data_IF_060851077944
#
_entry.id   IF_060851077944
#
_cell.length_a   1.000
_cell.length_b   1.000
_cell.length_c   1.000
_cell.angle_alpha   90.00
_cell.angle_beta   90.00
_cell.angle_gamma   90.00
#
_symmetry.space_group_name_H-M   'P 1'
#
loop_
_entity.id
_entity.type
_entity.pdbx_description
1 polymer ?
#
# COMPACT_ATOMS: atom_id res chain seq x y z
N UNK A 1 -20.57 -16.87 -64.47
CA UNK A 1 -19.75 -18.19 -63.63
C UNK A 1 -18.65 -17.56 -62.76
N UNK A 2 -19.58 -17.66 -61.20
CA UNK A 2 -18.45 -16.89 -59.78
C UNK A 2 -17.67 -18.22 -59.51
N UNK A 3 -16.77 -17.39 -59.17
CA UNK A 3 -15.27 -17.90 -58.17
C UNK A 3 -15.95 -19.36 -56.96
N UNK A 4 -16.26 -20.00 -56.65
CA UNK A 4 -16.39 -20.85 -55.24
C UNK A 4 -15.62 -20.73 -54.23
N UNK A 5 -14.30 -19.89 -54.06
CA UNK A 5 -13.44 -19.83 -52.99
C UNK A 5 -12.82 -19.19 -52.34
N UNK A 6 -13.65 -17.93 -51.67
CA UNK A 6 -13.52 -16.79 -51.41
C UNK A 6 -13.43 -17.06 -49.88
N UNK A 7 -12.50 -17.81 -48.95
CA UNK A 7 -12.20 -18.08 -47.60
C UNK A 7 -11.92 -16.95 -47.10
N UNK A 8 -11.98 -16.59 -45.61
CA UNK A 8 -12.24 -15.68 -44.83
C UNK A 8 -10.44 -14.98 -44.82
N UNK A 9 -10.81 -13.74 -45.21
CA UNK A 9 -9.47 -13.09 -44.55
C UNK A 9 -8.99 -12.92 -43.11
N UNK A 10 -7.74 -14.13 -43.03
CA UNK A 10 -7.46 -14.22 -41.74
C UNK A 10 -6.63 -12.97 -41.23
N UNK A 11 -7.12 -12.24 -40.18
CA UNK A 11 -6.44 -10.74 -40.36
C UNK A 11 -6.64 -9.66 -39.17
N UNK A 12 -7.81 -9.70 -38.47
CA UNK A 12 -8.43 -8.74 -37.83
C UNK A 12 -7.62 -9.06 -36.75
N UNK A 13 -6.44 -8.66 -36.48
CA UNK A 13 -4.93 -8.26 -35.38
C UNK A 13 -6.17 -7.69 -34.17
N UNK A 14 -5.77 -8.96 -33.18
CA UNK A 14 -6.33 -8.74 -31.92
C UNK A 14 -5.34 -8.21 -31.43
N UNK A 15 -5.56 -6.72 -31.57
CA UNK A 15 -4.22 -5.57 -30.80
C UNK A 15 -5.13 -6.10 -28.97
N UNK A 16 -4.47 -6.57 -28.09
CA UNK A 16 -4.63 -7.04 -26.66
C UNK A 16 -3.98 -6.54 -26.28
N UNK A 17 -3.76 -5.31 -26.26
CA UNK A 17 -3.25 -4.17 -25.81
C UNK A 17 -2.84 -4.45 -23.95
N UNK A 18 -2.12 -5.41 -24.31
CA UNK A 18 -1.23 -6.14 -22.82
C UNK A 18 -1.49 -4.68 -22.01
N UNK A 19 -2.20 -4.32 -21.38
CA UNK A 19 -2.59 -3.18 -20.42
C UNK A 19 -0.82 -3.79 -19.08
N UNK A 20 0.05 -3.28 -18.69
CA UNK A 20 0.95 -3.52 -18.25
C UNK A 20 1.25 -3.22 -16.68
N UNK A 21 0.83 -3.68 -15.64
CA UNK A 21 0.87 -3.77 -14.48
C UNK A 21 2.22 -2.59 -13.98
N UNK A 22 2.24 -1.29 -13.79
CA UNK A 22 3.20 -0.69 -13.13
C UNK A 22 3.48 -0.92 -11.72
N UNK A 23 4.75 -1.11 -11.30
CA UNK A 23 5.23 -1.85 -10.27
C UNK A 23 6.32 -0.51 -9.57
N UNK A 24 6.03 -0.14 -8.22
CA UNK A 24 6.47 1.22 -7.68
C UNK A 24 6.98 1.07 -6.29
N UNK A 25 8.07 0.95 -6.25
CA UNK A 25 8.81 0.81 -4.70
C UNK A 25 8.58 1.84 -4.06
N UNK A 26 7.42 1.89 -2.91
CA UNK A 26 7.42 3.61 -2.60
C UNK A 26 8.71 3.85 -1.35
N UNK A 27 9.02 5.19 -1.42
CA UNK A 27 10.37 5.20 -0.42
C UNK A 27 10.00 5.77 0.84
N UNK A 28 10.39 5.13 1.99
CA UNK A 28 10.42 5.93 3.33
C UNK A 28 10.13 7.36 3.03
N UNK A 29 9.56 8.53 3.09
CA UNK A 29 9.98 9.91 3.85
C UNK A 29 10.28 10.48 5.16
N UNK A 30 11.85 10.09 5.37
CA UNK A 30 12.00 11.04 6.21
C UNK A 30 12.56 12.67 6.52
N UNK A 31 11.30 13.24 6.50
CA UNK A 31 10.97 14.67 5.85
C UNK A 31 11.45 15.54 7.56
N UNK A 32 11.42 14.82 8.36
CA UNK A 32 11.87 15.48 10.04
C UNK A 32 13.34 15.61 10.13
N UNK A 33 14.25 14.95 9.37
CA UNK A 33 15.72 14.87 9.70
C UNK A 33 16.65 16.67 8.96
N UNK A 34 15.97 17.33 8.15
CA UNK A 34 16.52 18.41 7.84
C UNK A 34 15.47 19.72 7.80
N UNK A 35 15.52 20.35 8.88
CA UNK A 35 14.89 21.82 8.96
C UNK A 35 14.93 22.53 10.31
N UNK A 36 16.04 22.98 10.86
CA UNK A 36 15.65 24.09 11.56
C UNK A 36 14.90 25.02 11.09
N UNK A 37 13.97 25.48 11.22
CA UNK A 37 13.24 26.59 10.98
C UNK A 37 12.27 27.16 11.81
N UNK A 38 11.92 28.14 12.09
CA UNK A 38 10.70 28.79 13.02
C UNK A 38 9.81 29.00 12.83
N UNK A 39 8.52 27.70 12.49
CA UNK A 39 7.66 27.96 12.14
C UNK A 39 6.74 26.38 12.17
N UNK A 40 6.05 27.25 13.63
CA UNK A 40 4.73 26.76 14.18
C UNK A 40 4.79 25.68 13.88
N UNK A 41 5.23 24.54 14.64
CA UNK A 41 5.16 23.22 15.40
C UNK A 41 4.10 23.33 16.37
N UNK A 42 2.45 22.41 15.17
CA UNK A 42 1.56 22.19 16.50
C UNK A 42 1.83 21.21 17.18
N UNK A 43 2.60 20.93 17.98
CA UNK A 43 3.21 20.22 19.34
C UNK A 43 1.74 19.83 19.68
N UNK A 44 1.10 18.43 19.45
CA UNK A 44 0.17 18.40 20.32
C UNK A 44 1.06 17.44 21.49
N UNK A 45 0.75 17.73 22.60
CA UNK A 45 0.92 17.86 23.65
C UNK A 45 0.40 16.26 23.98
N UNK A 46 0.82 15.00 23.97
CA UNK A 46 0.30 13.97 24.66
C UNK A 46 1.37 13.91 25.53
N UNK A 47 0.62 13.57 26.59
CA UNK A 47 1.27 13.38 27.84
C UNK A 47 1.40 11.54 28.26
N UNK A 48 2.32 11.23 29.37
CA UNK A 48 3.35 9.86 29.04
C UNK A 48 2.01 8.69 28.90
N UNK A 49 0.58 8.75 28.79
CA UNK A 49 -0.12 7.72 28.62
C UNK A 49 -0.86 6.43 27.37
N UNK A 50 -0.22 6.18 26.70
CA UNK A 50 -1.17 4.77 26.24
C UNK A 50 -0.61 4.36 25.16
N UNK A 51 0.08 2.77 24.96
CA UNK A 51 0.83 2.48 24.44
C UNK A 51 1.73 2.56 23.70
N UNK A 52 2.95 1.91 23.77
CA UNK A 52 4.07 2.50 22.57
C UNK A 52 3.62 2.47 20.90
N UNK A 53 3.07 3.27 20.47
CA UNK A 53 2.38 3.35 19.15
C UNK A 53 3.69 4.28 18.23
N UNK A 54 4.44 3.46 17.62
CA UNK A 54 5.55 3.88 16.72
C UNK A 54 4.73 4.98 16.22
N UNK A 55 5.61 6.18 15.61
CA UNK A 55 5.60 7.24 14.62
C UNK A 55 5.13 6.82 13.21
N UNK A 56 4.19 7.60 12.78
CA UNK A 56 3.55 6.98 11.77
C UNK A 56 4.66 7.42 10.50
N UNK A 57 5.16 6.86 9.84
CA UNK A 57 5.69 6.23 8.76
C UNK A 57 5.05 6.99 7.57
N UNK A 58 5.26 7.56 6.75
CA UNK A 58 5.10 8.00 5.53
C UNK A 58 5.91 7.50 4.12
N UNK A 59 5.34 7.42 2.97
CA UNK A 59 5.72 6.70 2.23
C UNK A 59 5.21 7.45 0.57
N UNK A 60 6.12 7.50 -0.19
CA UNK A 60 5.71 8.17 -1.66
C UNK A 60 6.05 7.22 -2.21
N UNK A 61 4.92 7.35 -3.16
CA UNK A 61 5.07 6.37 -4.84
C UNK A 61 4.60 7.31 -5.73
N UNK A 62 4.92 8.49 -5.59
CA UNK A 62 4.67 9.40 -7.20
C UNK A 62 3.58 10.17 -6.76
N UNK A 63 2.35 9.52 -7.45
CA UNK A 63 0.90 10.69 -7.27
C UNK A 63 0.38 10.02 -5.52
N UNK A 64 0.89 8.99 -5.38
CA UNK A 64 -0.24 8.10 -4.29
C UNK A 64 1.03 7.92 -3.10
N UNK A 65 0.47 8.59 -1.49
CA UNK A 65 1.22 8.33 -0.19
C UNK A 65 0.61 7.24 0.23
N UNK A 66 1.44 6.86 1.12
CA UNK A 66 0.80 5.48 2.29
C UNK A 66 1.69 6.09 3.21
N UNK A 67 0.43 6.27 4.63
CA UNK A 67 0.76 6.50 5.83
C UNK A 67 0.64 5.33 6.47
N UNK A 68 1.48 4.84 7.70
CA UNK A 68 1.27 3.69 8.21
C UNK A 68 1.93 3.58 9.90
N UNK A 69 0.72 2.98 10.38
CA UNK A 69 0.64 3.33 11.92
C UNK A 69 0.61 2.14 12.55
N UNK A 70 1.58 1.28 13.92
CA UNK A 70 1.58 0.40 14.33
C UNK A 70 0.91 0.75 16.08
N UNK A 71 -0.11 -0.15 16.20
CA UNK A 71 -0.40 -0.43 17.58
C UNK A 71 -0.16 -1.77 18.41
N UNK A 72 -0.05 -1.64 19.61
CA UNK A 72 -0.14 -2.81 20.50
C UNK A 72 -1.46 -3.21 20.15
N UNK A 73 -1.31 -4.71 20.01
CA UNK A 73 -3.56 -5.05 20.13
C UNK A 73 -3.20 -5.28 21.44
N UNK A 74 -4.67 -4.88 21.74
CA UNK A 74 -4.80 -4.67 23.22
C UNK A 74 -5.79 -5.86 23.61
N UNK A 75 -5.87 -6.73 22.94
CA UNK A 75 -6.91 -7.77 23.27
C UNK A 75 -5.59 -9.30 23.60
N UNK A 76 -4.71 -9.03 22.69
CA UNK A 76 -3.83 -9.95 22.22
C UNK A 76 -2.49 -9.46 22.62
N UNK A 77 -2.01 -9.49 24.14
CA UNK A 77 -0.78 -9.00 24.26
C UNK A 77 0.84 -9.46 23.61
N UNK A 78 1.79 -8.62 22.83
CA UNK A 78 2.36 -9.46 22.09
C UNK A 78 1.97 -9.26 20.66
N UNK A 79 0.97 -8.85 20.30
CA UNK A 79 0.64 -8.83 18.61
C UNK A 79 0.61 -7.32 18.53
N UNK A 80 0.77 -7.19 17.17
CA UNK A 80 0.32 -5.38 16.98
C UNK A 80 -1.29 -5.71 15.63
N UNK A 81 -1.26 -4.61 15.36
CA UNK A 81 -2.12 -4.17 14.47
C UNK A 81 -1.07 -3.01 13.82
N UNK A 82 -1.40 -2.99 12.45
CA UNK A 82 -1.32 -2.24 11.44
C UNK A 82 -2.37 -1.06 10.76
N UNK A 83 -1.87 -0.14 10.91
CA UNK A 83 -3.55 0.89 10.15
C UNK A 83 -2.50 1.83 9.44
N UNK A 84 -3.49 1.94 8.34
CA UNK A 84 -2.87 2.11 6.92
C UNK A 84 -4.02 3.31 6.08
N UNK A 85 -3.61 4.28 5.78
CA UNK A 85 -4.19 5.43 4.86
C UNK A 85 -3.50 5.26 3.70
N UNK A 86 -3.86 5.13 2.27
CA UNK A 86 -3.74 5.55 1.04
C UNK A 86 -4.56 7.13 0.52
N UNK A 87 -3.31 7.99 0.40
CA UNK A 87 -4.29 9.22 -0.04
C UNK A 87 -3.63 9.37 -1.44
N UNK A 88 -4.62 10.31 -2.09
CA UNK A 88 -4.18 9.95 -3.95
C UNK A 88 -4.86 8.58 -4.42
N UNK A 89 -5.43 9.56 -6.00
CA UNK A 89 -6.01 8.43 -6.62
C UNK A 89 -7.15 8.58 -6.72
N UNK A 90 -8.25 8.39 -7.53
CA UNK A 90 -9.73 8.38 -8.07
C UNK A 90 -10.22 7.35 -7.14
N UNK A 91 -9.82 5.79 -6.92
CA UNK A 91 -10.68 4.91 -6.43
C UNK A 91 -10.05 3.74 -5.58
N UNK A 92 -9.64 4.54 -4.28
CA UNK A 92 -8.55 3.48 -3.72
C UNK A 92 -9.27 2.55 -3.44
N UNK A 93 -10.55 2.29 -3.34
CA UNK A 93 -11.22 1.11 -2.86
C UNK A 93 -10.64 0.04 -3.58
N UNK A 94 -10.19 0.07 -5.04
CA UNK A 94 -9.81 -0.92 -6.01
C UNK A 94 -8.67 -1.47 -5.33
N UNK A 95 -7.75 -0.97 -4.37
CA UNK A 95 -6.65 -1.38 -4.14
C UNK A 95 -6.98 -2.61 -2.90
N UNK A 96 -6.60 -3.88 -3.50
CA UNK A 96 -5.76 -5.04 -2.31
C UNK A 96 -5.03 -4.69 -1.44
N UNK A 97 -4.72 -5.07 -0.89
CA UNK A 97 -3.36 -4.59 0.75
C UNK A 97 -3.38 -6.43 0.85
N UNK A 98 -1.68 -6.71 0.63
CA UNK A 98 -1.29 -8.08 1.07
C UNK A 98 0.13 -7.75 1.71
N UNK A 99 0.37 -8.11 3.12
CA UNK A 99 1.18 -8.31 3.68
C UNK A 99 2.12 -10.11 3.55
N UNK A 100 3.25 -9.92 3.43
CA UNK A 100 3.72 -10.70 3.10
C UNK A 100 5.27 -11.19 4.09
N UNK A 101 5.93 -12.31 4.82
CA UNK A 101 7.01 -12.41 5.44
C UNK A 101 7.37 -13.63 5.07
N UNK A 102 9.03 -13.71 5.27
CA UNK A 102 9.86 -14.52 4.51
C UNK A 102 9.54 -15.46 3.21
N UNK A 103 8.77 -13.73 2.19
CA UNK A 103 8.08 -14.75 0.64
C UNK A 103 6.77 -15.32 1.19
N UNK A 104 5.81 -15.63 1.93
CA UNK A 104 4.43 -16.29 2.24
C UNK A 104 3.66 -14.92 2.45
N UNK A 105 2.75 -15.08 1.92
CA UNK A 105 1.68 -14.00 2.02
C UNK A 105 0.95 -14.43 3.50
N UNK A 106 0.97 -13.77 4.70
CA UNK A 106 0.53 -14.04 5.96
C UNK A 106 -0.93 -12.82 6.15
N UNK A 107 -1.23 -12.06 5.27
CA UNK A 107 -2.00 -11.39 5.44
C UNK A 107 -2.61 -11.22 4.46
N UNK A 108 -4.27 -10.48 3.89
CA UNK A 108 -5.03 -10.23 3.16
C UNK A 108 -6.05 -9.03 3.69
N UNK A 109 -5.82 -7.58 3.03
CA UNK A 109 -7.55 -6.71 3.38
C UNK A 109 -7.65 -5.72 1.87
N UNK A 110 -8.65 -5.47 2.22
CA UNK A 110 -9.17 -4.33 1.28
C UNK A 110 -8.97 -2.89 1.39
N UNK A 111 -9.20 -2.00 0.75
CA UNK A 111 -8.91 -0.85 1.25
C UNK A 111 -10.18 0.08 1.36
N UNK A 112 -10.72 0.36 1.85
CA UNK A 112 -11.85 1.15 1.75
C UNK A 112 -12.20 2.49 1.03
N UNK A 113 -13.28 3.17 0.87
CA UNK A 113 -13.77 3.65 0.14
C UNK A 113 -13.42 5.38 0.10
N UNK A 114 -12.19 5.27 1.84
CA UNK A 114 -12.23 6.38 2.30
C UNK A 114 -10.14 6.30 2.42
N UNK A 115 -9.74 5.28 1.97
CA UNK A 115 -8.53 4.99 1.71
C UNK A 115 -8.02 4.21 3.03
N UNK A 116 -8.92 4.00 4.07
CA UNK A 116 -7.94 2.99 5.35
C UNK A 116 -8.12 1.60 4.73
N UNK A 117 -7.11 1.13 5.29
CA UNK A 117 -6.77 -0.77 6.00
C UNK A 117 -6.34 -1.12 7.19
N UNK A 118 -7.12 -1.92 7.38
CA UNK A 118 -5.99 -2.24 9.10
C UNK A 118 -5.93 -3.58 8.80
N UNK A 119 -4.36 -4.22 9.30
CA UNK A 119 -4.21 -5.44 9.47
C UNK A 119 -4.01 -5.95 11.16
N UNK A 120 -4.99 -6.75 11.79
CA UNK A 120 -4.34 -7.17 12.82
C UNK A 120 -3.56 -8.43 13.10
N UNK A 121 -3.28 -8.91 14.48
CA UNK A 121 -2.99 -10.40 15.22
C UNK A 121 -1.21 -10.37 14.03
N UNK A 122 -0.60 -9.25 13.90
CA UNK A 122 1.06 -9.18 13.27
C UNK A 122 2.01 -9.48 14.42
N UNK A 123 2.57 -10.06 14.06
CA UNK A 123 3.76 -10.62 15.56
C UNK A 123 5.16 -9.99 15.25
N UNK A 124 5.82 -9.36 16.32
CA UNK A 124 6.77 -8.67 15.83
C UNK A 124 7.87 -9.26 14.84
N UNK A 125 8.40 -8.93 13.77
CA UNK A 125 9.06 -8.98 12.77
C UNK A 125 9.11 -8.25 11.13
N UNK A 126 10.21 -8.83 10.33
CA UNK A 126 10.19 -8.00 9.33
C UNK A 126 8.78 -8.75 7.87
N UNK A 127 8.14 -7.07 7.21
CA UNK A 127 7.30 -6.99 6.74
C UNK A 127 7.40 -6.79 5.14
N UNK A 128 7.21 -7.16 4.21
CA UNK A 128 6.61 -6.40 2.97
C UNK A 128 5.40 -6.28 2.71
N UNK A 129 4.85 -4.67 2.41
CA UNK A 129 3.55 -4.85 2.48
C UNK A 129 3.40 -4.25 0.55
N UNK A 130 1.73 -4.97 0.01
CA UNK A 130 2.20 -4.88 -1.36
C UNK A 130 0.65 -4.01 -1.28
N UNK A 131 0.55 -2.92 -2.22
CA UNK A 131 -0.97 -2.24 -2.34
C UNK A 131 -1.09 -2.71 -4.24
N UNK A 132 -2.09 -3.52 -4.26
CA UNK A 132 -2.17 -4.07 -5.59
C UNK A 132 -3.51 -3.43 -6.21
N UNK A 133 -3.17 -2.79 -7.01
CA UNK A 133 -4.69 -2.25 -8.55
C UNK A 133 -4.08 -3.05 -9.53
N UNK A 134 -5.59 -2.80 -10.29
CA UNK A 134 -5.37 -3.63 -11.86
C UNK A 134 -4.63 -3.20 -12.77
N UNK A 135 -3.86 -1.97 -12.55
CA UNK A 135 -3.07 -0.96 -13.38
C UNK A 135 -1.72 -0.92 -12.74
N UNK A 136 -1.54 -0.60 -11.63
CA UNK A 136 -0.24 -0.58 -10.65
C UNK A 136 -0.01 -1.03 -9.24
N UNK A 137 1.16 -1.96 -8.99
CA UNK A 137 1.19 -2.19 -7.73
C UNK A 137 2.32 -1.28 -6.86
N UNK A 138 2.12 -0.79 -5.47
CA UNK A 138 3.19 -0.52 -4.55
C UNK A 138 3.43 -2.03 -3.69
N UNK A 139 5.26 -1.65 -3.43
CA UNK A 139 5.72 -2.27 -2.67
C UNK A 139 6.67 -1.33 -1.69
N UNK A 140 6.10 -1.70 -0.19
CA UNK A 140 6.95 -1.06 1.09
C UNK A 140 7.43 -2.07 1.41
N UNK A 141 8.84 -2.22 1.41
CA UNK A 141 9.73 -3.30 1.71
C UNK A 141 9.94 -2.50 3.05
N UNK A 142 10.84 -3.85 3.91
CA UNK A 142 11.53 -3.50 5.25
C UNK A 142 10.91 -2.86 6.03
N UNK A 143 9.39 -3.34 6.18
CA UNK A 143 8.76 -2.95 7.54
C UNK A 143 8.89 -3.77 8.60
N UNK A 144 9.49 -2.87 9.66
CA UNK A 144 9.44 -3.41 11.30
C UNK A 144 8.58 -3.36 12.27
N UNK A 145 8.03 -4.08 12.65
CA UNK A 145 7.12 -4.44 13.50
C UNK A 145 7.63 -4.83 14.98
#
# INVERSE_FOLDING_TARGET
MPDPNGAPSIGDHVQAVREGVRVIVAQWVNRFAKGAGPGLGVQFALGPMRGRSQRPMLFDAGELQVTLEFYEDVDHPGKHQLVGLLVGGDSPELFKIELWQNDIRVAETKVDDLGNFIITDLSPDHYKLKLIHPKLEIQINDLEI
#
